data_IF_772101519879
#
_entry.id   IF_772101519879
#
_cell.length_a   1.000
_cell.length_b   1.000
_cell.length_c   1.000
_cell.angle_alpha   90.00
_cell.angle_beta   90.00
_cell.angle_gamma   90.00
#
_symmetry.space_group_name_H-M   'P 1'
#
loop_
_entity.id
_entity.type
_entity.pdbx_description
1 polymer ?
#
# COMPACT_ATOMS: atom_id res chain seq x y z
N UNK A 1 19.13 17.29 0.41
CA UNK A 1 18.70 15.69 1.57
C UNK A 1 19.27 14.69 0.78
N UNK A 2 20.25 14.14 0.89
CA UNK A 2 20.71 12.95 -0.05
C UNK A 2 20.08 11.56 -0.28
N UNK A 3 19.49 11.21 -1.14
CA UNK A 3 18.27 9.98 -1.30
C UNK A 3 18.52 8.73 -0.90
N UNK A 4 18.17 8.05 0.21
CA UNK A 4 18.25 6.69 0.30
C UNK A 4 18.19 5.83 -0.41
N UNK A 5 18.81 4.78 -0.56
CA UNK A 5 19.39 3.42 -1.38
C UNK A 5 18.28 2.89 -0.92
N UNK A 6 17.39 1.79 -1.66
CA UNK A 6 16.52 1.02 -1.62
C UNK A 6 16.85 -0.09 -0.34
N UNK A 7 17.87 -0.28 -0.25
CA UNK A 7 18.56 -1.08 0.99
C UNK A 7 18.29 -0.35 2.44
N UNK A 8 18.95 0.68 2.48
CA UNK A 8 18.51 1.70 3.59
C UNK A 8 17.45 2.02 3.80
N UNK A 9 16.27 1.97 2.94
CA UNK A 9 14.90 2.41 3.17
C UNK A 9 14.30 1.25 4.04
N UNK A 10 14.64 -0.20 3.54
CA UNK A 10 14.29 -1.24 3.83
C UNK A 10 14.92 -1.94 5.35
N UNK A 11 16.26 -1.06 5.39
CA UNK A 11 16.83 -1.26 7.11
C UNK A 11 16.20 -0.82 7.97
N UNK A 12 15.78 0.83 7.92
CA UNK A 12 15.00 1.79 8.29
C UNK A 12 13.78 1.46 8.44
N UNK A 13 13.19 0.95 8.26
CA UNK A 13 11.84 0.12 8.28
C UNK A 13 11.86 -1.03 9.14
N UNK A 14 12.48 -2.33 8.96
CA UNK A 14 12.81 -2.82 9.71
C UNK A 14 13.15 -2.80 11.08
N UNK A 15 13.74 -1.80 11.31
CA UNK A 15 14.29 -1.27 12.87
C UNK A 15 12.88 -0.53 13.42
N UNK A 16 11.83 0.38 12.44
CA UNK A 16 10.65 0.42 13.12
C UNK A 16 9.34 -0.45 12.97
N UNK A 17 9.60 -1.29 12.36
CA UNK A 17 8.09 -1.85 12.25
C UNK A 17 7.62 -2.38 13.35
N UNK A 18 8.76 -2.56 14.67
CA UNK A 18 7.72 -2.65 16.10
C UNK A 18 6.74 -1.93 16.37
N UNK A 19 7.65 -0.76 16.23
CA UNK A 19 6.43 0.50 16.89
C UNK A 19 5.50 1.50 16.06
N UNK A 20 5.80 0.75 14.84
CA UNK A 20 5.03 1.58 13.57
C UNK A 20 3.55 2.00 13.74
N UNK A 21 3.00 0.66 13.86
CA UNK A 21 1.35 1.10 14.63
C UNK A 21 1.16 1.77 15.59
N UNK A 22 1.72 1.95 16.98
CA UNK A 22 2.00 2.88 17.63
C UNK A 22 2.33 4.16 17.49
N UNK A 23 3.31 5.05 16.50
CA UNK A 23 3.41 5.61 16.01
C UNK A 23 2.08 6.02 15.11
N UNK A 24 1.59 5.43 14.41
CA UNK A 24 0.24 5.35 13.54
C UNK A 24 -0.65 5.66 14.37
N UNK A 25 -0.97 5.12 15.16
CA UNK A 25 -2.44 5.32 16.57
C UNK A 25 -1.46 6.67 17.25
N UNK A 26 -0.16 6.98 17.64
CA UNK A 26 -0.24 8.45 17.76
C UNK A 26 -0.41 10.09 17.19
N UNK A 27 -0.24 9.29 15.92
CA UNK A 27 -0.70 10.83 14.81
C UNK A 27 -2.18 10.68 14.86
N UNK A 28 -2.81 9.77 15.32
CA UNK A 28 -4.27 10.05 15.47
C UNK A 28 -4.67 10.80 16.70
N UNK A 29 -3.86 10.69 17.90
CA UNK A 29 -4.41 11.43 19.17
C UNK A 29 -3.80 13.19 18.55
N UNK A 30 -2.84 13.06 17.74
CA UNK A 30 -2.73 14.73 17.20
C UNK A 30 -3.05 15.56 16.46
N UNK A 31 -4.69 14.64 15.88
CA UNK A 31 -5.43 14.99 14.96
C UNK A 31 -5.45 14.54 13.48
N UNK A 32 -4.21 13.98 13.31
CA UNK A 32 -4.11 13.47 11.71
C UNK A 32 -4.71 12.28 11.05
N UNK A 33 -5.62 12.96 10.66
CA UNK A 33 -6.88 11.65 10.24
C UNK A 33 -6.57 10.53 9.69
N UNK A 34 -5.54 9.77 9.72
CA UNK A 34 -4.82 8.55 8.78
C UNK A 34 -5.99 7.69 8.26
N UNK A 35 -7.00 6.96 8.88
CA UNK A 35 -7.79 6.47 8.70
C UNK A 35 -8.87 7.41 8.05
N UNK A 36 -9.35 8.00 7.74
CA UNK A 36 -10.09 8.88 7.45
C UNK A 36 -9.46 9.12 5.93
N UNK A 37 -8.42 9.35 5.68
CA UNK A 37 -7.49 9.49 4.20
C UNK A 37 -7.34 8.39 3.76
N UNK A 38 -6.80 6.88 4.37
CA UNK A 38 -7.44 5.48 3.96
C UNK A 38 -8.34 5.49 2.90
N UNK A 39 -9.89 5.48 4.22
CA UNK A 39 -11.11 5.10 3.80
C UNK A 39 -10.95 5.84 2.50
N UNK A 40 -11.01 7.46 2.08
CA UNK A 40 -10.82 8.42 1.01
C UNK A 40 -9.99 7.71 -0.17
N UNK A 41 -9.30 7.06 -0.19
CA UNK A 41 -8.18 6.44 -1.21
C UNK A 41 -8.85 5.19 -1.54
N UNK A 42 -9.44 4.78 -0.78
CA UNK A 42 -10.03 3.39 -0.85
C UNK A 42 -11.14 3.39 -1.79
N UNK A 43 -12.16 4.63 -1.26
CA UNK A 43 -13.47 5.08 -1.87
C UNK A 43 -13.30 5.45 -3.30
N UNK A 44 -12.10 6.71 -3.55
CA UNK A 44 -11.65 6.48 -5.05
C UNK A 44 -11.71 5.61 -6.17
N UNK A 45 -11.14 4.61 -5.68
CA UNK A 45 -10.10 3.22 -6.63
C UNK A 45 -11.41 2.97 -7.50
N UNK A 46 -12.97 3.30 -7.26
CA UNK A 46 -14.06 2.30 -7.69
C UNK A 46 -13.87 1.08 -8.44
N UNK A 47 -13.61 0.55 -6.76
CA UNK A 47 -13.04 -1.00 -6.67
C UNK A 47 -14.81 -1.43 -6.59
N UNK A 48 -14.89 -2.49 -7.66
CA UNK A 48 -16.48 -3.70 -7.32
C UNK A 48 -15.98 -4.97 -6.70
N UNK A 49 -16.80 -5.30 -6.66
CA UNK A 49 -17.25 -6.94 -6.01
C UNK A 49 -16.07 -7.74 -7.13
N UNK A 50 -15.28 -8.62 -6.31
CA UNK A 50 -14.67 -9.70 -7.04
C UNK A 50 -13.25 -8.81 -7.91
N UNK A 51 -13.40 -7.85 -7.61
CA UNK A 51 -12.21 -7.15 -7.91
C UNK A 51 -10.54 -7.89 -7.05
N UNK A 52 -9.45 -7.83 -8.18
CA UNK A 52 -8.28 -8.12 -7.79
C UNK A 52 -7.50 -6.40 -7.76
N UNK A 53 -6.86 -6.36 -6.43
CA UNK A 53 -6.67 -4.93 -6.17
C UNK A 53 -4.92 -5.04 -5.33
N UNK A 54 -4.46 -4.12 -6.07
CA UNK A 54 -2.59 -4.42 -5.90
C UNK A 54 -2.46 -3.17 -4.95
N UNK A 55 -1.95 -3.50 -3.58
CA UNK A 55 -1.74 -2.12 -2.86
C UNK A 55 0.36 -2.43 -2.71
N UNK A 56 0.48 -1.28 -3.17
CA UNK A 56 2.62 -0.93 -3.23
C UNK A 56 2.81 -0.43 -2.43
N UNK A 57 3.65 -0.99 -1.38
CA UNK A 57 4.08 -0.87 -0.25
C UNK A 57 2.87 -0.94 0.91
N UNK A 58 2.27 -2.12 1.19
CA UNK A 58 0.73 -2.63 2.09
C UNK A 58 1.44 -2.34 3.51
N UNK A 59 2.82 -2.31 3.91
CA UNK A 59 3.53 -2.43 5.20
C UNK A 59 3.05 -3.70 5.84
N UNK A 60 1.65 -3.05 7.40
CA UNK A 60 1.53 -4.02 7.73
C UNK A 60 -0.19 -4.40 7.63
N UNK A 61 -0.60 -4.18 6.50
CA UNK A 61 -1.78 -4.20 5.86
C UNK A 61 -2.96 -3.68 6.49
N UNK A 62 -2.76 -2.37 6.72
CA UNK A 62 -3.79 -1.66 7.13
C UNK A 62 -5.29 -0.73 6.87
N UNK A 63 -4.69 -1.34 5.22
CA UNK A 63 -5.58 -0.68 4.22
C UNK A 63 -6.65 -2.25 3.92
N UNK A 64 -6.25 -3.60 4.47
CA UNK A 64 -6.86 -4.79 4.02
C UNK A 64 -8.09 -5.11 4.69
N UNK A 65 -8.52 -4.35 5.52
CA UNK A 65 -10.24 -4.51 5.87
C UNK A 65 -11.15 -3.45 5.23
N UNK A 66 -10.78 -2.62 4.75
CA UNK A 66 -10.95 -1.80 4.28
C UNK A 66 -11.42 -2.14 2.87
N UNK A 67 -10.07 -2.92 1.62
CA UNK A 67 -10.59 -3.12 0.90
C UNK A 67 -11.06 -4.35 0.70
N UNK A 68 -10.95 -5.63 1.61
CA UNK A 68 -12.10 -6.86 2.22
C UNK A 68 -13.63 -5.99 2.18
N UNK A 69 -13.68 -5.30 2.72
CA UNK A 69 -15.11 -4.49 2.56
C UNK A 69 -15.82 -4.57 1.06
N UNK A 70 -15.05 -3.57 0.12
CA UNK A 70 -15.13 -3.34 -1.02
C UNK A 70 -15.25 -4.97 -2.05
N UNK A 71 -14.25 -5.63 -2.18
CA UNK A 71 -14.01 -6.45 -3.06
C UNK A 71 -14.78 -7.87 -2.58
N UNK A 72 -14.81 -7.83 -1.30
CA UNK A 72 -15.56 -9.36 -0.64
C UNK A 72 -14.72 -10.61 -1.39
N UNK A 73 -15.06 -11.58 -0.61
CA UNK A 73 -14.73 -13.14 -0.88
C UNK A 73 -14.01 -13.34 -2.07
N UNK A 74 -14.73 -13.09 -2.91
CA UNK A 74 -14.60 -13.68 -4.56
C UNK A 74 -13.15 -12.67 -4.88
N UNK A 75 -13.23 -11.30 -4.37
CA UNK A 75 -12.04 -10.70 -4.99
C UNK A 75 -10.88 -11.15 -4.75
N UNK A 76 -9.38 -10.54 -5.06
CA UNK A 76 -8.12 -10.66 -4.59
C UNK A 76 -7.73 -9.39 -3.75
N UNK A 77 -7.11 -9.31 -2.70
CA UNK A 77 -5.59 -8.55 -2.59
C UNK A 77 -4.06 -9.21 -2.87
N UNK A 78 -3.50 -8.09 -3.63
CA UNK A 78 -2.16 -7.91 -3.53
C UNK A 78 -1.47 -7.14 -2.76
N UNK A 79 -0.63 -7.71 -2.08
CA UNK A 79 -0.12 -6.86 -0.84
C UNK A 79 1.89 -7.07 -1.49
N UNK A 80 2.52 -5.92 -1.98
CA UNK A 80 3.38 -5.92 -2.10
C UNK A 80 4.33 -5.09 -0.94
N UNK A 81 5.31 -5.28 -0.30
CA UNK A 81 6.40 -4.47 0.46
C UNK A 81 7.92 -4.99 0.48
N UNK A 82 8.55 -4.49 0.74
CA UNK A 82 10.15 -4.54 0.52
C UNK A 82 10.80 -5.58 1.69
N UNK A 83 10.04 -5.22 2.73
CA UNK A 83 10.21 -5.72 4.26
C UNK A 83 9.36 -6.54 4.75
N UNK A 84 10.25 -7.68 4.96
CA UNK A 84 9.94 -8.87 5.40
C UNK A 84 9.16 -8.95 6.82
N UNK A 85 9.37 -7.98 7.78
CA UNK A 85 8.93 -8.04 9.03
C UNK A 85 7.82 -6.79 8.84
N UNK A 86 7.37 -6.12 7.57
CA UNK A 86 5.94 -5.72 7.70
C UNK A 86 4.88 -6.79 6.88
N UNK A 87 5.32 -7.90 6.28
CA UNK A 87 4.99 -8.64 5.56
C UNK A 87 4.22 -9.63 6.89
N UNK A 88 5.23 -9.91 7.81
CA UNK A 88 4.83 -11.00 8.93
C UNK A 88 4.17 -10.53 9.53
N UNK A 89 3.36 -8.69 9.94
CA UNK A 89 3.01 -8.71 10.26
C UNK A 89 1.52 -8.31 9.45
N UNK A 90 1.24 -7.95 8.77
CA UNK A 90 0.63 -8.13 7.19
C UNK A 90 -0.41 -9.82 7.56
N UNK A 91 0.98 -10.47 7.05
CA UNK A 91 0.12 -11.94 7.64
C UNK A 91 -0.50 -12.52 9.18
N UNK A 92 -0.10 -12.01 9.95
CA UNK A 92 -0.47 -12.28 11.28
C UNK A 92 -2.22 -11.97 11.33
N UNK A 93 -2.22 -10.90 10.67
CA UNK A 93 -3.58 -10.06 10.35
C UNK A 93 -4.38 -10.68 9.94
N UNK A 94 -3.84 -11.18 8.49
CA UNK A 94 -4.63 -11.97 7.29
C UNK A 94 -5.01 -13.10 7.89
N UNK A 95 -4.14 -13.86 8.82
CA UNK A 95 -4.48 -15.02 9.43
C UNK A 95 -5.38 -15.13 10.62
N UNK A 96 -5.79 -14.08 11.31
CA UNK A 96 -6.20 -13.34 11.97
C UNK A 96 -7.70 -13.52 11.94
N UNK A 97 -8.30 -12.56 10.64
CA UNK A 97 -9.24 -12.27 10.19
C UNK A 97 -9.93 -13.68 9.04
N UNK A 98 -8.81 -14.61 9.48
CA UNK A 98 -9.28 -15.99 8.37
C UNK A 98 -9.52 -15.35 6.49
N UNK A 99 -8.94 -14.39 6.56
CA UNK A 99 -9.05 -14.46 5.07
C UNK A 99 -8.03 -15.25 3.96
N UNK A 100 -8.74 -16.01 3.12
CA UNK A 100 -8.02 -16.99 1.80
C UNK A 100 -7.54 -15.69 0.51
N UNK A 101 -8.18 -14.99 0.24
CA UNK A 101 -8.09 -13.79 -0.45
C UNK A 101 -6.84 -12.80 -0.38
N UNK A 102 -5.93 -12.98 0.28
CA UNK A 102 -5.08 -12.06 0.20
C UNK A 102 -3.63 -12.78 0.17
N UNK A 103 -2.87 -12.39 -1.07
CA UNK A 103 -1.60 -12.77 -0.92
C UNK A 103 -0.31 -11.47 -0.81
N UNK A 104 0.44 -11.95 -0.49
CA UNK A 104 1.45 -11.24 0.30
C UNK A 104 2.84 -11.48 -0.64
N UNK A 105 3.70 -10.37 -1.12
CA UNK A 105 4.93 -10.70 -2.27
C UNK A 105 6.08 -10.02 -1.56
N UNK A 106 6.74 -10.32 -1.27
CA UNK A 106 8.11 -9.70 -0.82
C UNK A 106 8.86 -9.28 -2.09
N UNK A 107 8.77 -8.01 -2.27
CA UNK A 107 9.39 -7.01 -3.84
C UNK A 107 9.84 -5.83 -3.38
N UNK A 108 10.50 -5.39 -3.92
CA UNK A 108 10.81 -4.22 -4.59
C UNK A 108 9.68 -3.49 -5.49
N UNK A 109 8.76 -2.41 -4.92
CA UNK A 109 7.62 -2.54 -6.19
C UNK A 109 8.10 -1.83 -6.91
N UNK A 110 9.41 -1.25 -7.76
CA UNK A 110 10.52 -0.80 -8.97
C UNK A 110 10.52 -2.15 -9.77
N UNK A 111 10.23 -3.26 -9.01
CA UNK A 111 10.53 -4.53 -9.70
C UNK A 111 9.61 -5.48 -9.65
N UNK A 112 8.31 -5.16 -9.27
CA UNK A 112 6.93 -5.81 -9.27
C UNK A 112 6.32 -5.89 -10.11
N UNK A 113 6.20 -7.01 -11.17
CA UNK A 113 5.57 -7.01 -12.51
C UNK A 113 3.90 -7.12 -12.34
N UNK A 114 3.29 -5.92 -12.10
CA UNK A 114 1.60 -5.80 -11.70
C UNK A 114 0.78 -6.50 -12.88
N UNK A 115 0.39 -7.88 -12.39
CA UNK A 115 -0.80 -8.55 -13.50
C UNK A 115 -1.94 -7.88 -13.77
N UNK A 116 -2.15 -8.23 -15.25
CA UNK A 116 -3.42 -7.38 -16.32
C UNK A 116 -4.55 -8.11 -15.76
N UNK A 117 -5.71 -7.21 -15.53
CA UNK A 117 -6.82 -7.36 -15.82
C UNK A 117 -6.57 -7.06 -14.19
N UNK A 118 -6.12 -6.33 -13.11
CA UNK A 118 -6.36 -5.91 -11.79
C UNK A 118 -7.23 -4.63 -11.98
N UNK A 119 -8.28 -4.55 -11.07
CA UNK A 119 -9.62 -3.59 -11.11
C UNK A 119 -8.50 -2.22 -10.49
N UNK A 120 -7.72 -1.96 -9.47
CA UNK A 120 -6.92 -1.01 -9.13
C UNK A 120 -5.62 -1.33 -8.62
N UNK A 121 -4.82 -0.26 -8.72
CA UNK A 121 -3.63 -0.67 -8.15
C UNK A 121 -3.44 1.12 -7.39
N UNK A 122 -2.39 0.88 -6.27
CA UNK A 122 -2.48 2.24 -5.62
C UNK A 122 -1.08 1.69 -4.53
N UNK A 123 -0.59 3.16 -3.75
CA UNK A 123 0.06 3.41 -2.79
C UNK A 123 -0.53 3.95 -2.24
N UNK A 124 -0.19 4.00 -0.25
CA UNK A 124 -0.38 4.94 0.25
C UNK A 124 0.48 4.82 1.40
N UNK A 125 0.94 6.06 1.18
CA UNK A 125 2.04 6.92 1.76
C UNK A 125 3.71 6.21 1.64
N UNK A 126 3.72 5.23 0.65
CA UNK A 126 5.26 4.10 0.16
C UNK A 126 5.42 4.79 -0.65
N UNK A 127 4.87 4.93 -1.73
CA UNK A 127 5.79 4.79 -3.69
C UNK A 127 6.78 6.20 -3.04
N UNK A 128 6.72 7.11 -2.77
CA UNK A 128 7.49 8.49 -2.98
C UNK A 128 8.43 8.26 -1.99
N UNK A 129 8.78 6.99 -1.47
CA UNK A 129 9.87 6.40 -0.55
C UNK A 129 11.08 5.85 -1.70
N UNK A 130 10.08 4.95 -2.75
CA UNK A 130 11.21 4.47 -3.70
C UNK A 130 11.78 5.77 -4.66
N UNK A 131 13.45 5.45 -5.01
CA UNK A 131 13.76 6.71 -6.07
C UNK A 131 13.54 6.20 -6.81
N UNK A 132 12.77 5.09 -7.58
CA UNK A 132 12.42 4.39 -8.91
C UNK A 132 11.15 4.77 -8.76
N UNK A 133 10.15 5.64 -8.17
CA UNK A 133 9.39 6.06 -8.38
C UNK A 133 8.09 6.13 -9.48
N UNK A 134 9.20 7.32 -10.32
CA UNK A 134 8.61 7.31 -11.92
C UNK A 134 8.23 5.93 -13.19
N UNK A 135 9.16 4.57 -12.43
CA UNK A 135 9.52 3.65 -12.86
C UNK A 135 8.18 2.82 -12.34
N UNK A 136 8.16 3.23 -11.52
CA UNK A 136 6.92 2.62 -10.91
C UNK A 136 5.32 2.94 -11.43
N UNK A 137 6.01 4.22 -12.04
CA UNK A 137 4.02 4.81 -11.93
C UNK A 137 3.86 4.57 -13.59
N UNK A 138 5.11 4.14 -14.41
CA UNK A 138 4.97 3.94 -15.80
C UNK A 138 4.73 2.65 -15.66
N UNK A 139 5.23 1.99 -14.93
CA UNK A 139 4.71 0.32 -14.71
C UNK A 139 3.44 0.00 -14.58
N UNK A 140 2.69 0.95 -13.75
CA UNK A 140 1.26 0.71 -12.89
C UNK A 140 0.49 1.44 -14.40
N UNK A 141 0.64 2.12 -15.12
CA UNK A 141 -0.03 2.77 -16.40
C UNK A 141 -0.29 2.27 -17.64
N UNK A 142 0.94 1.21 -17.61
CA UNK A 142 0.62 0.47 -18.85
C UNK A 142 0.21 -1.09 -17.91
N UNK A 143 -0.46 -1.72 -16.99
CA UNK A 143 -1.00 -2.68 -16.60
C UNK A 143 -2.50 -2.49 -16.69
N UNK A 144 -2.65 -1.11 -16.38
CA UNK A 144 -4.02 -0.74 -15.64
C UNK A 144 -4.70 0.47 -16.88
N UNK A 145 -6.08 0.61 -16.76
CA UNK A 145 -7.21 1.86 -16.93
C UNK A 145 -6.58 2.96 -16.06
N UNK A 146 -6.59 2.68 -15.01
CA UNK A 146 -6.59 3.78 -14.01
C UNK A 146 -5.62 3.54 -12.85
N UNK A 147 -4.90 4.24 -12.41
CA UNK A 147 -3.77 4.91 -11.57
C UNK A 147 -4.03 5.65 -10.47
N UNK A 148 -4.27 5.19 -9.14
CA UNK A 148 -4.57 6.27 -8.13
C UNK A 148 -3.40 6.17 -7.12
N UNK A 149 -2.77 7.08 -6.75
CA UNK A 149 -1.84 7.61 -5.60
C UNK A 149 -2.12 8.28 -4.67
N UNK A 150 -2.22 8.35 -3.74
CA UNK A 150 -2.31 9.04 -2.55
C UNK A 150 -1.28 9.69 -2.00
N UNK A 151 -0.85 10.57 -1.79
CA UNK A 151 0.28 11.14 -0.67
C UNK A 151 -0.50 12.48 0.07
N UNK A 152 0.13 12.62 1.21
CA UNK A 152 0.17 13.80 2.07
C UNK A 152 1.47 13.50 2.25
N UNK A 153 2.95 14.47 2.06
CA UNK A 153 3.55 15.10 2.67
C UNK A 153 2.65 16.55 2.90
N UNK A 154 3.32 16.90 4.07
CA UNK A 154 2.49 18.53 4.86
C UNK A 154 3.73 19.10 3.54
N UNK A 155 2.70 19.48 2.46
CA UNK A 155 3.32 20.73 1.79
C UNK A 155 2.48 20.53 -0.59
N UNK A 156 1.50 20.82 -0.16
CA UNK A 156 0.97 21.34 -1.29
C UNK A 156 0.76 19.84 -2.20
N UNK A 157 -0.80 19.42 -2.31
CA UNK A 157 -1.48 18.41 -2.74
C UNK A 157 -1.34 18.71 -4.53
N UNK A 158 -0.83 18.07 -5.90
CA UNK A 158 -1.26 17.75 -6.61
C UNK A 158 -1.35 16.50 -6.76
N UNK A 159 -2.62 16.38 -7.23
CA UNK A 159 -3.34 15.26 -8.07
C UNK A 159 -2.48 15.36 -9.78
N UNK A 160 -1.90 13.77 -10.34
CA UNK A 160 -1.87 13.99 -11.25
C UNK A 160 -2.68 13.20 -12.05
N UNK A 161 -3.98 13.80 -12.54
CA UNK A 161 -4.93 13.51 -13.67
C UNK A 161 -3.97 13.52 -15.18
#
# INVERSE_FOLDING_TARGET
MPVLSPKEVADLYRKRAKNYDISACLYYLIGFRLHHYRVLTIDSLDIKKGDTVVELGCGTGLNFPLLQQKIGKEGKIIGVDITDKMLEKAEKWVKKNNWENVELVHCDVSQYNIPKGVGAVFSTFALTLSPDYDKVIRNCSESLSKVVELQFLISKCRMIT
#
